data_IF_427271503788
#
_entry.id   IF_427271503788
#
_cell.length_a   1.000
_cell.length_b   1.000
_cell.length_c   1.000
_cell.angle_alpha   90.00
_cell.angle_beta   90.00
_cell.angle_gamma   90.00
#
_symmetry.space_group_name_H-M   'P 1'
#
loop_
_entity.id
_entity.type
_entity.pdbx_description
1 polymer ?
#
# COMPACT_ATOMS: atom_id res chain seq x y z
N UNK A 1 36.93 10.03 1.60
CA UNK A 1 36.45 10.61 3.16
C UNK A 1 35.24 9.36 3.47
N UNK A 2 35.51 8.83 4.51
CA UNK A 2 34.49 7.93 4.70
C UNK A 2 33.46 8.69 5.61
N UNK A 3 32.49 8.91 5.08
CA UNK A 3 31.00 9.33 5.73
C UNK A 3 30.29 8.02 6.38
N UNK A 4 29.72 8.66 7.69
CA UNK A 4 29.37 8.37 8.47
C UNK A 4 27.46 8.26 8.45
N UNK A 5 26.47 7.82 9.04
CA UNK A 5 24.88 7.91 9.62
C UNK A 5 25.30 9.09 10.41
N UNK A 6 24.54 10.07 10.43
CA UNK A 6 24.36 11.20 11.22
C UNK A 6 23.58 11.40 11.52
N UNK A 7 22.44 12.48 12.70
CA UNK A 7 22.12 12.50 13.18
C UNK A 7 20.74 13.64 11.97
N UNK A 8 21.53 14.10 11.39
CA UNK A 8 20.60 15.04 9.79
C UNK A 8 20.06 14.55 8.81
N UNK A 9 20.89 12.54 8.59
CA UNK A 9 20.34 12.40 7.98
C UNK A 9 19.03 11.30 8.56
N UNK A 10 18.83 11.15 9.46
CA UNK A 10 17.48 10.65 10.32
C UNK A 10 16.59 12.14 9.97
N UNK A 11 16.90 13.14 10.21
CA UNK A 11 16.41 14.29 10.01
C UNK A 11 15.56 14.11 8.85
N UNK A 12 16.34 14.52 8.14
CA UNK A 12 15.85 14.31 6.58
C UNK A 12 14.91 13.18 6.30
N UNK A 13 15.43 12.27 6.46
CA UNK A 13 14.70 10.89 6.62
C UNK A 13 13.10 10.94 7.30
N UNK A 14 13.22 11.67 8.85
CA UNK A 14 11.82 11.64 9.08
C UNK A 14 10.87 13.03 8.34
N UNK A 15 11.64 13.92 7.69
CA UNK A 15 10.79 14.92 7.09
C UNK A 15 10.10 14.54 5.96
N UNK A 16 10.98 13.81 4.99
CA UNK A 16 10.54 12.78 4.07
C UNK A 16 8.93 11.87 4.17
N UNK A 17 9.72 10.92 5.29
CA UNK A 17 8.44 10.00 5.37
C UNK A 17 7.39 10.87 6.27
N UNK A 18 7.41 11.62 7.02
CA UNK A 18 6.27 12.46 7.69
C UNK A 18 5.79 13.16 6.65
N UNK A 19 6.50 14.03 6.03
CA UNK A 19 5.77 14.50 5.02
C UNK A 19 4.72 13.87 3.69
N UNK A 20 5.52 12.49 3.34
CA UNK A 20 4.46 11.12 2.99
C UNK A 20 3.45 11.20 3.12
N UNK A 21 3.81 10.70 4.41
CA UNK A 21 2.44 10.30 5.42
C UNK A 21 1.27 11.07 5.94
N UNK A 22 1.89 12.35 5.72
CA UNK A 22 0.36 13.30 5.53
C UNK A 22 -0.02 13.99 4.27
N UNK A 23 0.20 13.28 3.06
CA UNK A 23 -0.03 14.17 2.04
C UNK A 23 -0.53 12.69 1.62
N UNK A 24 -1.02 11.29 2.39
CA UNK A 24 -1.42 9.84 2.18
C UNK A 24 -2.64 10.16 2.25
N UNK A 25 -3.89 9.80 1.11
CA UNK A 25 -5.30 9.32 1.13
C UNK A 25 -5.71 8.49 2.62
N UNK A 26 -5.19 7.83 2.89
CA UNK A 26 -5.97 6.73 4.13
C UNK A 26 -6.28 7.50 5.18
N UNK A 27 -5.68 8.56 5.68
CA UNK A 27 -7.09 9.21 6.86
C UNK A 27 -8.28 9.88 6.38
N UNK A 28 -8.51 10.00 5.09
CA UNK A 28 -9.75 10.46 4.54
C UNK A 28 -10.51 8.93 3.94
N UNK A 29 -9.87 8.23 3.56
CA UNK A 29 -10.67 7.24 3.50
C UNK A 29 -10.68 6.33 4.37
N UNK A 30 -10.40 6.44 5.80
CA UNK A 30 -10.60 5.66 7.02
C UNK A 30 -11.87 6.39 7.35
N UNK A 31 -11.85 7.76 6.71
CA UNK A 31 -13.24 8.37 7.72
C UNK A 31 -14.43 7.99 6.88
N UNK A 32 -14.37 7.73 4.99
CA UNK A 32 -14.92 7.39 4.50
C UNK A 32 -15.95 5.69 4.64
N UNK A 33 -14.42 4.79 4.90
CA UNK A 33 -14.90 3.81 5.37
C UNK A 33 -16.04 3.37 6.73
N UNK A 34 -15.49 4.49 7.53
CA UNK A 34 -15.65 4.43 8.62
C UNK A 34 -17.57 4.77 8.61
N UNK A 35 -18.09 5.60 8.02
CA UNK A 35 -19.08 6.26 7.31
C UNK A 35 -20.13 5.11 6.45
N UNK A 36 -19.45 4.30 5.75
CA UNK A 36 -19.97 3.29 5.01
C UNK A 36 -20.57 2.45 5.71
N UNK A 37 -21.34 1.42 5.09
CA UNK A 37 -22.19 0.42 6.02
C UNK A 37 -21.02 -0.77 6.41
N UNK A 38 -21.43 -1.06 7.50
CA UNK A 38 -20.65 -1.92 8.36
C UNK A 38 -20.78 -3.17 6.78
N UNK A 39 -21.39 -3.95 7.17
CA UNK A 39 -21.60 -4.84 5.78
C UNK A 39 -20.65 -4.75 4.60
N UNK A 40 -19.76 -3.74 4.12
CA UNK A 40 -18.83 -3.44 3.01
C UNK A 40 -17.35 -3.66 3.67
N UNK A 41 -17.43 -3.56 5.35
CA UNK A 41 -16.19 -3.77 6.10
C UNK A 41 -15.62 -5.06 6.17
N UNK A 42 -14.75 -5.45 5.19
CA UNK A 42 -13.95 -6.61 5.24
C UNK A 42 -12.51 -6.61 5.63
N UNK A 43 -12.43 -7.60 6.91
CA UNK A 43 -11.10 -6.95 7.53
C UNK A 43 -10.17 -8.37 7.07
N UNK A 44 -8.58 -7.58 7.02
CA UNK A 44 -7.49 -8.43 5.76
C UNK A 44 -6.66 -9.29 6.96
N UNK A 45 -6.48 -10.46 7.33
CA UNK A 45 -5.60 -11.07 8.06
C UNK A 45 -6.27 -11.09 9.12
N UNK A 46 -5.53 -10.77 10.57
CA UNK A 46 -5.67 -10.53 11.81
C UNK A 46 -6.68 -9.16 11.88
N UNK A 47 -6.41 -8.74 10.88
CA UNK A 47 -7.37 -7.10 11.38
C UNK A 47 -9.00 -8.42 11.73
N UNK A 48 -9.31 -9.50 11.40
CA UNK A 48 -10.72 -10.11 11.49
C UNK A 48 -10.74 -10.16 13.19
N UNK A 49 -9.89 -10.25 14.09
CA UNK A 49 -9.34 -10.38 15.37
C UNK A 49 -10.98 -8.83 15.70
N UNK A 50 -9.84 -7.88 15.11
CA UNK A 50 -10.66 -6.74 15.77
C UNK A 50 -12.10 -6.39 15.01
N UNK A 51 -12.71 -7.45 14.34
CA UNK A 51 -13.84 -7.23 13.70
C UNK A 51 -15.00 -6.59 14.83
N UNK A 52 -15.24 -6.88 16.04
CA UNK A 52 -15.57 -6.50 17.41
C UNK A 52 -15.59 -5.25 17.81
N UNK A 53 -14.11 -4.61 17.57
CA UNK A 53 -14.04 -3.34 17.42
C UNK A 53 -14.97 -2.31 17.41
N UNK A 54 -15.80 -1.59 18.14
CA UNK A 54 -16.89 -0.72 17.18
C UNK A 54 -15.91 0.70 16.43
N UNK A 55 -15.74 0.61 15.02
CA UNK A 55 -15.52 1.38 14.25
C UNK A 55 -16.82 2.72 14.51
N UNK A 56 -16.25 3.47 15.19
CA UNK A 56 -17.32 4.62 15.24
C UNK A 56 -16.73 5.95 14.43
N UNK A 57 -17.86 6.79 13.96
CA UNK A 57 -17.51 7.78 12.59
C UNK A 57 -16.53 8.75 13.52
N UNK A 58 -16.77 9.62 14.79
CA UNK A 58 -16.36 10.16 15.70
C UNK A 58 -14.98 9.48 16.29
N UNK A 59 -14.94 8.26 16.49
CA UNK A 59 -13.73 8.15 17.04
C UNK A 59 -12.49 8.27 15.41
N UNK A 60 -12.93 7.86 14.70
CA UNK A 60 -12.47 7.71 13.64
C UNK A 60 -11.59 9.13 12.79
N UNK A 61 -12.96 10.21 13.24
CA UNK A 61 -12.48 11.35 13.16
C UNK A 61 -11.27 12.20 13.87
N UNK A 62 -11.45 11.98 15.35
CA UNK A 62 -10.59 12.36 16.92
C UNK A 62 -9.44 11.77 16.40
N UNK A 63 -9.08 10.56 15.65
CA UNK A 63 -7.55 10.01 15.29
C UNK A 63 -7.21 11.03 13.95
N UNK A 64 -7.62 11.41 13.15
CA UNK A 64 -7.60 12.05 12.22
C UNK A 64 -7.27 13.44 12.27
N UNK A 65 -7.77 13.80 13.34
CA UNK A 65 -7.31 14.99 13.83
C UNK A 65 -6.02 14.73 14.98
N UNK A 66 -6.20 13.62 15.64
CA UNK A 66 -4.66 13.53 16.30
C UNK A 66 -3.05 12.92 15.50
N UNK A 67 -3.64 12.57 14.08
CA UNK A 67 -3.02 12.33 13.30
C UNK A 67 -2.37 13.41 12.62
N UNK A 68 -2.84 14.56 11.84
CA UNK A 68 -2.90 15.65 11.25
C UNK A 68 -1.81 16.33 12.31
N UNK A 69 -1.83 16.94 13.47
CA UNK A 69 -1.58 17.49 14.61
C UNK A 69 -0.07 16.58 15.00
N UNK A 70 -0.15 15.59 15.42
CA UNK A 70 1.14 14.61 15.26
C UNK A 70 1.95 14.85 14.63
N UNK A 71 1.94 14.70 12.96
CA UNK A 71 2.56 14.74 12.17
C UNK A 71 3.18 15.71 11.53
N UNK A 72 2.17 17.29 12.01
CA UNK A 72 2.69 18.61 11.33
C UNK A 72 4.22 18.86 12.97
N UNK A 73 3.69 18.58 14.24
CA UNK A 73 4.61 18.36 15.32
C UNK A 73 5.98 17.66 15.26
N UNK A 74 5.72 16.43 14.15
CA UNK A 74 6.81 15.67 14.22
C UNK A 74 7.20 16.31 12.90
N UNK A 75 6.76 16.37 11.70
CA UNK A 75 7.51 16.89 10.83
C UNK A 75 8.87 18.59 11.01
N UNK A 76 8.00 19.58 11.84
CA UNK A 76 9.26 20.65 12.06
C UNK A 76 9.64 19.78 13.76
N UNK A 77 9.71 18.60 13.94
CA UNK A 77 10.45 18.19 15.24
C UNK A 77 10.18 18.40 16.54
N UNK A 78 8.96 19.22 16.44
CA UNK A 78 8.72 19.33 18.17
C UNK A 78 7.72 17.94 19.01
N UNK A 79 8.71 18.00 20.06
CA UNK A 79 8.22 16.51 20.97
C UNK A 79 8.56 15.49 20.21
N UNK A 80 9.74 15.71 19.61
CA UNK A 80 10.18 14.80 18.06
C UNK A 80 9.52 13.19 18.41
N UNK A 81 9.75 12.58 19.64
CA UNK A 81 10.01 11.38 19.97
C UNK A 81 7.83 11.13 20.41
N UNK A 82 7.48 11.58 21.13
CA UNK A 82 6.32 11.44 21.31
C UNK A 82 5.21 11.96 20.15
N UNK A 83 5.53 12.59 19.25
CA UNK A 83 4.81 13.35 18.21
C UNK A 83 5.04 12.32 17.03
N UNK A 84 6.10 11.34 17.08
CA UNK A 84 6.31 10.49 16.05
C UNK A 84 5.43 9.43 16.59
N UNK A 85 5.83 8.93 17.90
CA UNK A 85 4.95 7.43 18.65
C UNK A 85 3.14 8.13 18.52
N UNK A 86 2.45 9.22 18.63
CA UNK A 86 1.43 9.56 18.29
C UNK A 86 1.05 8.94 16.87
N UNK A 87 1.80 9.89 15.90
CA UNK A 87 1.57 10.07 14.55
C UNK A 87 1.54 8.20 14.19
N UNK A 88 2.64 6.94 15.16
CA UNK A 88 2.43 5.96 14.37
C UNK A 88 1.25 5.27 14.52
N UNK A 89 0.86 5.43 15.99
CA UNK A 89 -0.47 4.52 16.48
C UNK A 89 -1.27 4.88 15.59
N UNK A 90 -1.62 6.39 15.15
CA UNK A 90 -2.41 7.27 14.80
C UNK A 90 -2.55 6.49 13.20
N UNK A 91 -1.47 6.73 12.33
CA UNK A 91 -1.77 6.17 11.18
C UNK A 91 -2.06 4.77 11.29
N UNK A 92 -1.28 3.47 11.80
CA UNK A 92 -1.68 2.42 11.99
C UNK A 92 -3.31 1.96 12.21
N UNK A 93 -3.83 2.75 12.98
CA UNK A 93 -5.53 2.14 12.48
C UNK A 93 -6.59 2.70 11.71
N UNK A 94 -5.38 4.20 11.19
CA UNK A 94 -6.05 4.61 10.07
C UNK A 94 -6.03 4.37 9.24
N UNK A 95 -4.94 4.01 8.57
CA UNK A 95 -4.60 3.07 7.68
C UNK A 95 -5.08 2.03 7.47
N UNK A 96 -5.06 1.12 8.80
CA UNK A 96 -5.85 -0.06 8.96
C UNK A 96 -7.28 -0.19 8.39
N UNK A 97 -8.35 0.48 8.93
CA UNK A 97 -9.37 1.24 8.63
C UNK A 97 -9.66 1.34 7.27
N UNK A 98 -8.60 2.10 6.23
CA UNK A 98 -8.99 1.95 5.23
C UNK A 98 -8.51 1.14 4.07
N UNK A 99 -8.35 -0.32 4.81
CA UNK A 99 -7.81 -1.33 4.36
C UNK A 99 -8.98 -2.20 4.54
N UNK A 100 -10.49 -1.57 4.85
CA UNK A 100 -11.32 -2.44 5.22
C UNK A 100 -12.24 -2.60 4.15
N UNK A 101 -11.71 -1.95 2.87
CA UNK A 101 -12.97 -2.14 1.18
C UNK A 101 -12.50 -3.69 0.76
N UNK A 102 -11.78 -4.63 1.39
CA UNK A 102 -11.26 -6.12 0.96
C UNK A 102 -10.16 -6.16 0.22
N UNK A 103 -9.45 -4.95 -0.40
CA UNK A 103 -7.97 -4.52 -0.79
C UNK A 103 -6.71 -4.28 0.33
N UNK A 104 -5.97 -4.65 0.11
CA UNK A 104 -4.80 -3.79 1.19
C UNK A 104 -3.71 -3.28 0.28
N UNK A 105 -4.02 -1.62 0.81
CA UNK A 105 -3.27 -0.95 -0.05
C UNK A 105 -1.94 -0.67 0.61
N UNK A 106 -0.42 -0.62 0.15
CA UNK A 106 0.15 -1.33 0.56
C UNK A 106 1.33 -0.28 1.15
N UNK A 107 0.53 0.43 2.07
CA UNK A 107 1.28 1.77 2.42
C UNK A 107 1.56 1.54 4.02
N UNK A 108 1.50 0.91 4.63
CA UNK A 108 2.24 0.31 5.60
C UNK A 108 3.57 0.05 5.73
N UNK A 109 4.36 0.25 4.96
CA UNK A 109 5.90 0.50 5.21
C UNK A 109 6.15 1.42 5.87
N UNK A 110 5.47 3.07 5.55
CA UNK A 110 5.43 4.36 6.19
C UNK A 110 5.16 3.93 7.70
N UNK A 111 4.15 3.23 8.40
CA UNK A 111 3.75 3.01 9.14
C UNK A 111 4.93 2.26 10.35
N UNK A 112 5.73 1.38 9.46
CA UNK A 112 6.96 1.05 9.74
C UNK A 112 8.22 1.91 9.98
N UNK A 113 8.63 2.80 9.03
CA UNK A 113 9.43 3.30 8.84
C UNK A 113 9.09 4.89 10.49
N UNK A 114 7.77 5.36 10.52
CA UNK A 114 7.80 5.84 11.91
C UNK A 114 7.88 5.51 13.22
N UNK A 115 7.53 4.19 12.85
CA UNK A 115 7.79 3.29 14.78
C UNK A 115 9.40 3.56 14.91
N UNK A 116 10.18 3.14 13.69
CA UNK A 116 11.73 2.87 13.51
C UNK A 116 11.98 4.56 13.97
N UNK A 117 11.44 5.54 13.06
CA UNK A 117 11.92 6.85 14.01
C UNK A 117 11.46 7.16 15.23
N UNK A 118 10.80 7.04 15.56
CA UNK A 118 10.08 7.39 17.23
C UNK A 118 11.13 6.86 18.09
N UNK A 119 11.64 5.33 17.94
CA UNK A 119 12.89 5.51 18.38
C UNK A 119 14.24 5.79 18.40
N UNK A 120 14.45 6.53 17.19
CA UNK A 120 15.49 6.76 16.88
C UNK A 120 16.01 8.33 17.50
N UNK A 121 17.64 9.03 17.26
CA UNK A 121 17.31 10.49 17.33
C UNK A 121 17.37 11.04 16.29
N UNK A 122 15.81 10.69 15.49
CA UNK A 122 15.63 11.80 14.44
C UNK A 122 15.24 12.83 14.42
N UNK A 123 15.02 13.40 16.00
CA UNK A 123 14.70 15.09 16.71
C UNK A 123 16.20 15.80 17.10
N UNK A 124 17.91 15.10 16.51
CA UNK A 124 19.05 16.00 17.06
C UNK A 124 19.56 16.92 16.06
N UNK A 125 19.09 16.81 15.03
CA UNK A 125 18.98 17.75 13.79
C UNK A 125 17.43 18.30 13.12
N UNK A 126 17.59 19.47 12.31
CA UNK A 126 16.27 20.32 12.14
C UNK A 126 15.10 19.66 12.72
N UNK A 127 14.87 20.15 13.73
CA UNK A 127 13.91 19.89 14.81
C UNK A 127 14.22 21.20 15.51
N UNK A 128 12.52 21.30 15.87
CA UNK A 128 12.29 22.74 17.16
C UNK A 128 13.04 22.56 18.18
N UNK A 129 12.69 21.09 18.74
CA UNK A 129 13.26 20.56 20.22
C UNK A 129 14.80 21.12 20.22
N UNK A 130 15.57 20.47 19.02
CA UNK A 130 17.08 20.80 18.99
C UNK A 130 17.23 22.61 18.94
N UNK A 131 16.78 23.13 18.35
CA UNK A 131 16.99 24.78 18.24
C UNK A 131 16.18 25.33 19.96
N UNK A 132 15.42 24.84 20.97
CA UNK A 132 15.26 25.44 22.06
C UNK A 132 16.59 24.99 23.15
N UNK A 133 16.83 23.70 22.88
CA UNK A 133 17.82 23.03 23.64
C UNK A 133 19.33 23.73 23.28
N UNK A 134 19.48 24.28 22.45
CA UNK A 134 20.90 24.81 21.55
C UNK A 134 21.10 26.08 20.74
N UNK A 135 19.87 26.69 21.14
CA UNK A 135 19.92 28.35 19.91
C UNK A 135 19.61 28.20 18.45
N UNK A 136 18.56 29.05 18.02
CA UNK A 136 18.41 28.91 16.67
C UNK A 136 19.61 29.46 15.88
N UNK A 137 20.56 28.57 15.81
CA UNK A 137 21.57 28.49 14.74
C UNK A 137 21.88 27.87 13.66
N UNK A 138 22.07 28.30 12.64
CA UNK A 138 22.47 27.11 11.49
C UNK A 138 23.23 25.86 11.87
N UNK A 139 24.32 26.59 12.40
CA UNK A 139 25.39 25.18 12.82
C UNK A 139 24.43 24.30 13.94
N UNK A 140 23.66 24.88 14.93
CA UNK A 140 23.05 24.02 15.83
C UNK A 140 21.89 23.31 15.16
N UNK A 141 21.02 23.35 14.42
CA UNK A 141 20.18 23.14 13.51
C UNK A 141 20.93 22.03 12.64
N UNK A 142 21.84 22.00 12.16
CA UNK A 142 22.52 20.73 11.61
C UNK A 142 23.15 19.67 12.01
N UNK A 143 23.11 19.61 13.81
CA UNK A 143 22.92 18.70 14.47
C UNK A 143 24.94 18.01 14.48
N UNK A 144 24.70 17.33 15.30
CA UNK A 144 26.44 16.40 15.76
C UNK A 144 27.12 16.22 14.23
N UNK A 145 27.96 16.45 13.98
CA UNK A 145 28.93 16.02 12.59
C UNK A 145 29.09 14.51 13.51
N UNK A 146 29.13 13.93 14.46
CA UNK A 146 29.75 12.72 14.28
C UNK A 146 28.47 11.85 13.95
N UNK A 147 29.25 10.61 13.97
CA UNK A 147 28.17 9.43 13.60
C UNK A 147 27.76 8.95 14.95
N UNK A 148 26.53 8.72 14.90
CA UNK A 148 25.10 7.70 16.08
C UNK A 148 24.88 6.58 15.74
N UNK A 149 25.13 5.63 16.83
CA UNK A 149 25.29 4.14 16.56
C UNK A 149 23.09 3.78 16.45
N UNK A 150 22.74 4.74 17.56
CA UNK A 150 21.55 4.56 16.93
C UNK A 150 20.86 4.76 15.37
N UNK A 151 21.35 5.92 14.75
CA UNK A 151 21.17 6.52 13.84
C UNK A 151 21.45 5.39 12.56
N UNK A 152 22.69 5.13 13.18
CA UNK A 152 22.85 3.79 12.37
C UNK A 152 22.09 2.22 11.71
N UNK A 153 21.63 2.30 13.25
CA UNK A 153 20.22 0.64 13.57
C UNK A 153 19.38 1.14 12.80
N UNK A 154 19.05 2.53 13.10
CA UNK A 154 17.50 2.91 12.10
C UNK A 154 17.33 2.98 10.63
N UNK A 155 18.59 3.40 10.48
CA UNK A 155 18.73 3.04 8.82
C UNK A 155 18.95 1.95 8.18
N UNK A 156 19.91 0.39 8.78
CA UNK A 156 19.69 -0.11 8.53
C UNK A 156 18.53 -0.88 8.46
N UNK A 157 17.41 -0.74 9.38
CA UNK A 157 16.49 -1.64 9.75
C UNK A 157 15.14 -1.13 8.45
N UNK A 158 15.59 0.36 8.12
CA UNK A 158 14.66 0.70 7.09
C UNK A 158 15.17 0.44 5.83
N UNK A 159 16.46 -0.04 6.11
CA UNK A 159 16.93 -0.49 4.25
C UNK A 159 16.65 -2.31 4.25
N UNK A 160 16.49 -2.55 5.71
CA UNK A 160 16.18 -4.09 5.37
C UNK A 160 14.54 -4.73 5.05
N UNK A 161 13.83 -3.88 5.41
CA UNK A 161 12.86 -3.72 5.76
C UNK A 161 12.12 -3.33 3.95
N UNK A 162 12.58 -2.49 3.43
CA UNK A 162 12.90 -2.23 2.27
C UNK A 162 13.44 -3.21 1.44
N UNK A 163 14.12 -4.05 1.71
CA UNK A 163 14.94 -5.63 0.92
C UNK A 163 13.44 -6.58 0.69
N UNK A 164 12.79 -6.14 1.86
CA UNK A 164 11.80 -7.68 2.52
C UNK A 164 10.78 -7.06 1.40
N UNK A 165 10.46 -5.95 1.59
CA UNK A 165 9.46 -5.37 0.51
C UNK A 165 9.31 -5.20 -1.09
N UNK A 166 10.84 -5.29 -1.28
CA UNK A 166 10.98 -5.62 -3.07
C UNK A 166 11.64 -7.00 -3.03
N UNK A 167 12.34 -8.06 -2.31
CA UNK A 167 12.26 -9.56 -2.66
C UNK A 167 11.06 -10.09 -2.56
N UNK A 168 10.45 -10.25 -1.69
CA UNK A 168 9.07 -11.11 -1.70
C UNK A 168 8.68 -11.22 -2.98
N UNK A 169 7.95 -9.92 -3.83
CA UNK A 169 7.51 -9.83 -5.08
C UNK A 169 7.98 -10.62 -6.07
N UNK A 170 9.23 -10.54 -6.25
CA UNK A 170 10.33 -11.03 -7.21
C UNK A 170 10.21 -12.63 -7.00
N UNK A 171 10.44 -12.84 -5.43
CA UNK A 171 10.88 -14.26 -5.02
C UNK A 171 9.03 -15.55 -5.78
N UNK A 172 8.15 -14.09 -5.64
CA UNK A 172 6.38 -15.28 -5.42
C UNK A 172 6.42 -14.91 -6.88
N UNK A 173 6.74 -14.37 -8.13
CA UNK A 173 6.68 -14.10 -9.36
C UNK A 173 6.92 -15.50 -9.48
N UNK A 174 8.50 -15.91 -9.29
CA UNK A 174 8.80 -17.20 -10.11
C UNK A 174 8.64 -18.13 -9.47
N UNK A 175 8.14 -18.20 -8.13
CA UNK A 175 7.82 -19.29 -7.50
C UNK A 175 6.40 -19.87 -7.85
N UNK A 176 5.66 -18.87 -7.91
CA UNK A 176 4.14 -19.39 -8.18
C UNK A 176 3.94 -19.50 -10.02
N UNK A 177 4.58 -18.78 -10.71
CA UNK A 177 4.71 -18.75 -12.26
C UNK A 177 5.72 -18.69 -13.01
N UNK A 178 7.06 -19.47 -12.69
CA UNK A 178 8.29 -19.74 -12.96
C UNK A 178 8.67 -18.25 -13.59
N UNK A 179 9.52 -19.25 -15.21
CA UNK A 179 10.10 -17.91 -16.18
C UNK A 179 8.93 -17.72 -17.32
N UNK A 180 8.19 -18.45 -17.13
CA UNK A 180 6.53 -17.94 -17.87
C UNK A 180 5.74 -16.41 -17.14
N UNK A 181 6.33 -16.09 -15.89
CA UNK A 181 6.11 -14.72 -15.72
C UNK A 181 6.62 -14.05 -16.89
N UNK A 182 8.06 -13.83 -16.90
CA UNK A 182 8.45 -13.25 -18.12
C UNK A 182 8.44 -13.27 -19.23
N UNK A 183 8.30 -14.54 -19.65
CA UNK A 183 8.27 -15.12 -21.54
C UNK A 183 7.04 -15.24 -21.52
N UNK A 184 6.08 -14.69 -21.50
CA UNK A 184 4.46 -15.27 -21.83
C UNK A 184 3.97 -13.80 -21.69
N UNK A 185 2.99 -13.83 -21.95
CA UNK A 185 1.97 -12.76 -22.38
C UNK A 185 1.59 -12.17 -20.71
N UNK A 186 1.41 -12.74 -19.76
CA UNK A 186 0.94 -12.56 -18.47
C UNK A 186 1.45 -11.20 -18.23
N UNK A 187 2.47 -10.01 -18.36
CA UNK A 187 2.59 -8.57 -17.60
C UNK A 187 2.01 -8.08 -19.26
N UNK A 188 1.91 -8.32 -19.87
CA UNK A 188 0.43 -7.61 -21.08
C UNK A 188 -0.27 -8.31 -20.63
N UNK A 189 -1.05 -9.13 -20.19
CA UNK A 189 -2.42 -9.09 -19.53
C UNK A 189 -2.82 -8.26 -18.35
N UNK A 190 -1.73 -8.21 -17.64
CA UNK A 190 -1.63 -7.33 -16.00
C UNK A 190 -1.59 -5.38 -16.63
N UNK A 191 -0.97 -5.53 -17.58
CA UNK A 191 -1.37 -3.99 -18.11
C UNK A 191 -2.43 -3.88 -18.25
N UNK A 192 -3.31 -4.47 -19.52
CA UNK A 192 -4.40 -4.12 -19.75
C UNK A 192 -5.60 -4.33 -18.48
N UNK A 193 -5.48 -5.64 -17.54
CA UNK A 193 -5.78 -5.44 -16.02
C UNK A 193 -6.34 -3.30 -15.41
N UNK A 194 -4.82 -2.96 -15.42
CA UNK A 194 -4.57 -1.99 -14.86
C UNK A 194 -5.64 -0.99 -15.97
N UNK A 195 -4.80 -0.77 -16.89
CA UNK A 195 -5.62 0.08 -17.98
C UNK A 195 -7.37 0.43 -17.86
N UNK A 196 -7.65 -1.47 -17.93
CA UNK A 196 -9.10 -1.58 -17.41
C UNK A 196 -9.88 -0.96 -16.05
N UNK A 197 -8.83 -0.92 -15.08
CA UNK A 197 -9.40 -0.51 -13.84
C UNK A 197 -9.76 0.80 -13.78
N UNK A 198 -8.86 1.70 -14.45
CA UNK A 198 -8.49 3.02 -14.97
C UNK A 198 -9.77 3.71 -16.14
N UNK A 199 -10.09 2.70 -17.10
CA UNK A 199 -10.86 3.20 -18.19
C UNK A 199 -9.69 3.95 -19.15
N UNK A 200 -8.65 3.50 -19.07
CA UNK A 200 -7.58 4.36 -19.99
C UNK A 200 -6.97 3.57 -20.49
N UNK A 201 -6.04 3.74 -21.77
CA UNK A 201 -5.30 2.78 -22.51
C UNK A 201 -4.07 3.89 -22.97
N UNK A 202 -3.16 3.42 -22.50
CA UNK A 202 -1.99 4.57 -22.46
C UNK A 202 -1.87 5.09 -24.32
N UNK A 203 -1.32 6.12 -24.18
CA UNK A 203 -0.99 6.45 -25.67
C UNK A 203 0.48 5.76 -26.32
N UNK A 204 1.15 5.62 -25.31
CA UNK A 204 2.53 4.65 -25.72
C UNK A 204 2.15 3.42 -25.54
N UNK A 205 1.90 2.17 -26.78
CA UNK A 205 0.97 1.29 -26.48
C UNK A 205 2.01 -0.05 -26.51
N UNK A 206 3.56 -0.13 -25.63
CA UNK A 206 4.10 -1.49 -25.12
C UNK A 206 3.74 -2.52 -25.09
N UNK A 207 2.87 -2.79 -24.98
CA UNK A 207 1.99 -4.13 -25.20
C UNK A 207 2.06 -4.73 -26.65
N UNK A 208 1.99 -4.02 -27.35
CA UNK A 208 2.72 -4.47 -28.92
C UNK A 208 3.41 -4.69 -29.76
N UNK A 209 4.63 -4.66 -28.60
CA UNK A 209 6.40 -5.48 -28.67
C UNK A 209 6.40 -6.30 -27.74
N UNK A 210 6.16 -7.55 -28.05
CA UNK A 210 6.20 -8.24 -27.02
C UNK A 210 7.82 -8.87 -26.52
N UNK A 211 9.08 -8.38 -26.89
CA UNK A 211 10.32 -8.34 -26.62
C UNK A 211 10.80 -7.27 -26.00
N UNK A 212 9.82 -5.74 -25.64
CA UNK A 212 10.34 -4.67 -24.94
C UNK A 212 9.38 -5.11 -23.25
N UNK A 213 8.16 -5.98 -23.73
CA UNK A 213 7.62 -6.49 -22.24
C UNK A 213 8.19 -7.83 -21.77
N UNK A 214 8.68 -8.39 -22.17
CA UNK A 214 9.63 -9.68 -21.23
C UNK A 214 11.05 -8.97 -21.20
N UNK A 215 11.62 -8.33 -21.80
CA UNK A 215 13.06 -7.91 -21.37
C UNK A 215 12.60 -6.83 -19.77
N UNK A 216 11.41 -5.76 -20.30
CA UNK A 216 11.04 -5.05 -18.94
C UNK A 216 10.53 -6.07 -17.98
N UNK A 217 10.09 -7.28 -18.15
CA UNK A 217 9.80 -8.23 -17.07
C UNK A 217 10.74 -8.59 -16.56
N UNK A 218 12.06 -9.06 -17.03
CA UNK A 218 13.22 -9.66 -16.72
C UNK A 218 13.41 -8.71 -15.64
N UNK A 219 13.70 -7.26 -16.51
CA UNK A 219 14.06 -6.47 -15.56
C UNK A 219 13.62 -6.07 -13.93
N UNK A 220 12.29 -6.24 -14.05
CA UNK A 220 11.41 -5.95 -12.66
C UNK A 220 12.04 -7.47 -11.70
N UNK A 221 11.97 -8.92 -12.06
CA UNK A 221 12.12 -9.43 -11.23
C UNK A 221 13.94 -9.44 -10.61
N UNK A 222 14.93 -9.17 -11.80
CA UNK A 222 15.93 -8.99 -11.55
C UNK A 222 16.36 -7.79 -10.33
N UNK A 223 15.77 -7.07 -10.87
CA UNK A 223 15.60 -5.41 -9.84
C UNK A 223 14.93 -6.15 -7.89
N UNK A 224 13.78 -6.42 -8.23
CA UNK A 224 13.64 -7.41 -7.10
C UNK A 224 13.99 -7.97 -6.21
N UNK A 225 14.63 -9.42 -6.69
CA UNK A 225 15.65 -9.96 -6.13
C UNK A 225 16.95 -9.96 -5.89
N UNK A 226 17.45 -8.85 -6.33
CA UNK A 226 18.58 -8.11 -5.94
C UNK A 226 18.50 -6.86 -4.95
N UNK A 227 17.42 -6.52 -4.93
CA UNK A 227 17.04 -4.95 -4.07
C UNK A 227 17.82 -5.56 -2.54
N UNK A 228 17.42 -6.68 -2.03
CA UNK A 228 17.82 -6.91 -0.40
C UNK A 228 19.47 -7.28 -0.74
N UNK A 229 19.96 -7.60 -1.65
CA UNK A 229 21.84 -7.74 -1.29
C UNK A 229 22.24 -6.48 -1.81
N UNK A 230 21.87 -6.05 -3.12
CA UNK A 230 21.74 -4.44 -3.23
C UNK A 230 21.85 -4.13 -2.49
N UNK A 231 20.87 -3.70 -1.37
CA UNK A 231 20.82 -2.47 -0.85
C UNK A 231 21.61 -2.67 0.92
N UNK A 232 22.08 -4.27 0.90
CA UNK A 232 23.23 -3.96 1.85
C UNK A 232 24.52 -3.45 1.55
N UNK A 233 24.67 -3.80 -0.11
CA UNK A 233 26.22 -3.36 -0.38
C UNK A 233 26.19 -1.94 -0.07
N UNK A 234 26.97 -1.13 0.34
CA UNK A 234 26.92 0.15 0.46
C UNK A 234 27.09 1.65 -0.86
N UNK A 235 28.37 0.63 -2.13
CA UNK A 235 28.35 0.73 -2.98
C UNK A 235 27.15 0.99 -3.98
N UNK A 236 26.29 0.25 -3.94
CA UNK A 236 24.79 0.13 -4.91
C UNK A 236 23.76 0.84 -4.44
N UNK A 237 24.11 1.16 -3.06
CA UNK A 237 22.54 1.90 -2.87
C UNK A 237 22.27 3.39 -3.16
N UNK A 238 22.95 4.15 -4.05
CA UNK A 238 22.67 5.00 -4.63
C UNK A 238 22.39 4.70 -6.14
N UNK A 239 23.15 4.06 -6.67
CA UNK A 239 22.24 3.18 -8.06
C UNK A 239 21.16 2.68 -7.91
N UNK A 240 20.74 1.94 -6.62
CA UNK A 240 19.55 0.88 -6.59
C UNK A 240 18.47 2.41 -6.01
N UNK A 241 18.98 3.18 -5.59
CA UNK A 241 17.66 4.05 -5.25
C UNK A 241 17.36 4.71 -6.53
N UNK A 242 18.18 5.16 -7.45
CA UNK A 242 17.86 5.55 -8.95
C UNK A 242 17.24 4.78 -9.87
N UNK A 243 17.98 3.59 -9.90
CA UNK A 243 17.10 2.33 -10.54
C UNK A 243 15.59 2.09 -10.03
N UNK A 244 15.42 2.23 -8.78
CA UNK A 244 14.10 2.01 -7.69
C UNK A 244 13.15 3.36 -8.22
N UNK A 245 13.72 4.48 -8.85
CA UNK A 245 12.89 5.55 -9.02
C UNK A 245 12.58 5.55 -10.72
N UNK A 246 13.27 4.93 -11.19
CA UNK A 246 12.98 4.59 -12.70
C UNK A 246 11.81 3.34 -12.84
N UNK A 247 12.11 2.13 -11.76
CA UNK A 247 11.60 1.36 -11.64
C UNK A 247 9.94 1.84 -11.18
N UNK A 248 9.86 3.01 -10.14
CA UNK A 248 8.42 3.31 -10.35
C UNK A 248 7.68 4.28 -11.38
N UNK A 249 8.71 5.30 -11.93
CA UNK A 249 8.49 5.66 -13.18
C UNK A 249 7.47 4.77 -14.31
N UNK A 250 8.44 3.88 -14.51
CA UNK A 250 8.07 3.14 -15.60
C UNK A 250 6.41 2.82 -15.27
N UNK A 251 6.47 1.83 -13.83
CA UNK A 251 5.00 1.53 -13.25
C UNK A 251 4.04 2.51 -13.04
N UNK A 252 4.50 3.80 -12.81
CA UNK A 252 3.19 4.28 -12.81
C UNK A 252 3.09 5.05 -14.46
N UNK A 253 4.09 5.11 -15.83
CA UNK A 253 3.62 5.39 -16.76
C UNK A 253 2.93 4.02 -17.92
N UNK A 254 3.11 2.71 -17.44
CA UNK A 254 2.32 1.49 -17.99
C UNK A 254 1.11 1.14 -17.07
N UNK A 255 1.77 0.84 -15.74
CA UNK A 255 0.77 0.31 -14.75
C UNK A 255 -0.43 1.44 -13.99
N UNK A 256 -0.12 2.94 -13.97
CA UNK A 256 -1.06 3.73 -13.76
C UNK A 256 -0.56 3.66 -12.31
N UNK A 257 0.06 3.23 -11.71
CA UNK A 257 0.47 2.52 -10.17
C UNK A 257 1.44 3.20 -9.78
N UNK A 258 1.44 4.41 -8.42
CA UNK A 258 2.34 4.82 -8.16
C UNK A 258 2.44 4.68 -6.66
N UNK A 259 4.08 4.79 -6.43
CA UNK A 259 4.30 4.24 -5.74
C UNK A 259 5.48 5.65 -4.52
N UNK A 260 4.33 6.86 -4.67
CA UNK A 260 5.34 7.73 -3.86
C UNK A 260 5.40 7.50 -2.56
N UNK A 261 5.20 6.43 -1.90
CA UNK A 261 5.27 5.99 -0.28
C UNK A 261 6.45 5.93 -0.16
N UNK A 262 6.90 4.77 -0.92
CA UNK A 262 8.48 4.09 -1.30
C UNK A 262 9.95 4.98 -1.54
N UNK A 263 9.25 6.05 -2.70
CA UNK A 263 10.27 7.34 -2.55
C UNK A 263 10.90 8.30 -1.60
N UNK A 264 9.78 8.32 -0.51
CA UNK A 264 10.01 9.07 0.55
C UNK A 264 11.26 7.76 1.59
N UNK A 265 11.00 6.26 0.98
CA UNK A 265 12.03 5.67 1.99
C UNK A 265 13.53 5.43 1.39
N UNK A 266 13.51 5.76 0.55
CA UNK A 266 14.84 6.01 -0.67
C UNK A 266 15.75 6.72 0.19
N UNK A 267 15.33 7.59 0.79
CA UNK A 267 16.79 8.84 1.79
C UNK A 267 17.36 7.49 2.46
N UNK A 268 16.59 6.55 2.92
CA UNK A 268 17.51 5.68 3.95
C UNK A 268 18.72 4.99 3.46
N UNK A 269 18.90 4.86 1.73
CA UNK A 269 19.78 4.26 0.80
C UNK A 269 20.84 5.40 0.36
N UNK A 270 20.45 6.50 -0.30
CA UNK A 270 21.23 8.22 -0.10
C UNK A 270 22.13 8.39 0.82
N UNK A 271 21.75 7.96 1.99
CA UNK A 271 22.11 8.46 3.01
C UNK A 271 23.89 7.24 3.21
N UNK A 272 25.21 7.59 4.20
CA UNK A 272 26.14 7.05 3.89
C UNK A 272 26.29 6.17 4.55
N UNK A 273 27.67 5.57 4.51
CA UNK A 273 27.64 3.79 5.09
C UNK A 273 27.17 3.99 6.25
N UNK A 274 26.37 2.62 6.62
CA UNK A 274 27.09 2.10 8.44
C UNK A 274 27.94 1.74 8.87
N UNK A 275 28.63 2.02 8.95
CA UNK A 275 30.48 1.05 9.31
C UNK A 275 29.75 -0.54 9.35
N UNK A 276 30.03 -1.17 8.89
CA UNK A 276 30.20 -2.43 10.02
C UNK A 276 30.42 -2.70 11.51
N UNK A 277 28.99 -3.11 12.14
CA UNK A 277 29.33 -3.49 13.54
C UNK A 277 31.07 -3.96 13.86
N UNK A 278 31.75 -4.25 13.16
CA UNK A 278 32.97 -4.31 13.30
C UNK A 278 33.76 -3.69 14.16
N UNK A 279 33.46 -3.65 14.90
CA UNK A 279 34.28 -3.69 16.34
C UNK A 279 33.40 -3.41 17.24
N UNK A 280 32.94 -4.77 18.29
CA UNK A 280 32.50 -5.15 19.18
C UNK A 280 31.85 -3.69 20.23
N UNK A 281 30.41 -2.80 19.45
CA UNK A 281 30.20 -1.67 20.22
C UNK A 281 29.19 -2.26 21.20
N UNK A 282 29.53 -2.42 22.21
CA UNK A 282 28.59 -2.93 23.31
C UNK A 282 27.11 -2.48 23.01
N UNK A 283 26.02 -3.61 22.70
CA UNK A 283 24.83 -3.13 22.68
C UNK A 283 24.72 -2.26 24.25
N UNK A 284 23.97 -0.76 23.63
CA UNK A 284 24.04 0.34 24.68
C UNK A 284 22.52 -0.04 24.73
N UNK A 285 22.25 0.54 26.26
CA UNK A 285 20.68 1.12 26.51
C UNK A 285 20.04 1.96 25.39
N UNK A 286 21.19 3.10 24.75
CA UNK A 286 20.75 4.14 24.00
C UNK A 286 20.08 3.37 22.38
N UNK A 287 20.98 2.03 21.96
CA UNK A 287 20.47 1.40 20.64
C UNK A 287 19.43 0.24 21.31
N UNK A 288 19.18 -0.51 22.21
CA UNK A 288 18.25 -1.45 22.09
C UNK A 288 16.75 -1.17 21.51
N UNK A 289 16.38 0.12 22.20
CA UNK A 289 15.28 0.21 20.82
C UNK A 289 15.13 0.54 20.13
N UNK A 290 16.16 0.54 19.30
CA UNK A 290 16.03 0.44 17.28
C UNK A 290 16.27 -0.73 17.43
N UNK A 291 16.81 -1.78 18.04
CA UNK A 291 17.23 -3.16 17.72
C UNK A 291 15.79 -3.79 17.94
N UNK A 292 15.40 -3.46 19.16
CA UNK A 292 14.09 -4.10 19.55
C UNK A 292 12.52 -4.15 18.07
N UNK A 293 12.70 -2.91 18.12
CA UNK A 293 11.45 -2.35 16.94
C UNK A 293 12.20 -2.40 15.78
N UNK A 294 12.87 -2.11 15.50
CA UNK A 294 13.79 -2.91 14.24
C UNK A 294 13.54 -4.14 13.68
N UNK A 295 14.28 -4.76 14.68
CA UNK A 295 14.14 -6.67 14.39
C UNK A 295 12.48 -6.85 14.68
N UNK A 296 11.60 -6.57 15.45
CA UNK A 296 10.57 -6.93 15.10
C UNK A 296 9.77 -6.93 14.04
N UNK A 297 9.59 -5.59 13.46
CA UNK A 297 9.18 -5.00 12.18
C UNK A 297 9.67 -5.98 11.11
N UNK A 298 10.95 -6.20 11.50
CA UNK A 298 12.16 -6.92 10.42
C UNK A 298 11.16 -8.39 10.16
N UNK A 299 11.33 -9.22 11.62
CA UNK A 299 11.27 -10.53 11.47
C UNK A 299 9.06 -10.69 11.04
N UNK A 300 8.63 -9.84 11.78
CA UNK A 300 7.08 -9.82 11.16
C UNK A 300 6.90 -9.73 9.57
N UNK A 301 7.55 -8.32 9.08
CA UNK A 301 7.76 -8.56 7.39
C UNK A 301 8.12 -9.60 6.60
N UNK A 302 8.76 -10.19 7.27
CA UNK A 302 9.67 -11.20 6.76
C UNK A 302 9.12 -12.82 6.94
N UNK A 303 8.39 -12.76 7.67
CA UNK A 303 7.32 -14.20 7.89
C UNK A 303 5.95 -14.04 7.06
N UNK A 304 5.62 -12.41 7.17
CA UNK A 304 4.28 -12.58 6.32
C UNK A 304 5.13 -12.35 4.39
N UNK A 305 5.97 -12.48 4.21
CA UNK A 305 6.86 -12.31 2.69
C UNK A 305 7.15 -13.50 2.45
N UNK A 306 7.69 -14.72 3.13
CA UNK A 306 7.96 -15.71 3.40
C UNK A 306 6.11 -16.49 3.01
N UNK A 307 5.09 -16.35 3.74
CA UNK A 307 4.28 -17.14 3.44
C UNK A 307 3.12 -16.23 2.57
N UNK A 308 3.70 -15.34 1.42
CA UNK A 308 3.02 -14.39 0.29
C UNK A 308 2.02 -13.64 0.78
N UNK A 309 1.63 -13.65 2.16
CA UNK A 309 0.53 -13.19 2.70
C UNK A 309 0.09 -11.34 2.41
N UNK A 310 -0.36 -11.19 1.27
CA UNK A 310 -0.58 -9.92 0.96
C UNK A 310 -1.71 -8.93 1.39
N UNK A 311 -2.69 -9.72 2.42
CA UNK A 311 -4.12 -9.49 3.50
C UNK A 311 -3.19 -9.24 4.86
N UNK A 312 -2.85 -8.95 5.30
CA UNK A 312 -2.06 -9.36 6.34
C UNK A 312 -1.88 -7.73 7.12
N UNK A 313 -2.42 -6.35 6.64
CA UNK A 313 -2.13 -5.28 7.35
C UNK A 313 -1.85 -5.21 8.80
N UNK A 314 -0.56 -4.24 9.99
CA UNK A 314 -0.07 -4.20 8.80
C UNK A 314 1.86 -4.46 8.15
N UNK A 315 1.71 -6.10 8.47
CA UNK A 315 2.31 -6.77 8.24
C UNK A 315 2.04 -7.40 6.83
N UNK A 316 1.89 -7.24 5.45
CA UNK A 316 2.08 -7.83 4.61
C UNK A 316 2.81 -7.78 3.77
N UNK A 317 3.54 -8.81 2.78
CA UNK A 317 3.61 -9.38 1.58
C UNK A 317 3.36 -7.89 0.71
N UNK A 318 4.21 -7.56 0.00
CA UNK A 318 3.95 -6.16 -1.04
C UNK A 318 3.38 -7.28 -2.07
N UNK A 319 2.30 -6.44 -3.05
CA UNK A 319 1.98 -6.94 -4.36
C UNK A 319 2.80 -7.83 -5.04
N UNK A 320 2.44 -8.78 -4.80
CA UNK A 320 3.83 -10.37 -5.68
C UNK A 320 3.06 -9.76 -7.39
N UNK A 321 2.08 -9.51 -7.43
CA UNK A 321 1.58 -10.01 -9.21
C UNK A 321 1.81 -11.06 -9.55
N UNK A 322 2.17 -12.48 -8.89
CA UNK A 322 2.68 -13.44 -8.73
C UNK A 322 1.99 -14.62 -10.03
N UNK A 323 0.47 -14.31 -10.11
CA UNK A 323 -0.90 -15.25 -10.90
C UNK A 323 -0.14 -15.12 -12.22
N UNK A 324 -0.15 -15.73 -13.15
CA UNK A 324 -0.81 -15.49 -14.18
C UNK A 324 -2.17 -15.22 -14.89
N UNK A 325 -2.25 -13.53 -15.25
CA UNK A 325 -3.46 -13.41 -15.83
C UNK A 325 -3.87 -14.25 -16.94
N UNK A 326 -5.60 -13.77 -17.59
CA UNK A 326 -5.34 -13.97 -19.05
C UNK A 326 -6.29 -12.43 -19.46
N UNK A 327 -6.68 -12.42 -21.11
CA UNK A 327 -7.30 -11.05 -21.24
C UNK A 327 -8.44 -10.82 -20.51
N UNK A 328 -9.17 -11.39 -19.87
CA UNK A 328 -10.20 -11.35 -19.00
C UNK A 328 -10.18 -10.93 -17.71
N UNK A 329 -10.70 -9.77 -17.11
CA UNK A 329 -10.88 -9.61 -15.77
C UNK A 329 -11.82 -9.89 -15.08
N UNK A 330 -12.20 -10.72 -14.32
CA UNK A 330 -13.39 -10.63 -13.14
C UNK A 330 -14.32 -9.22 -12.55
N UNK A 331 -15.33 -9.08 -12.83
CA UNK A 331 -16.19 -7.74 -12.32
C UNK A 331 -17.54 -8.66 -11.39
N UNK A 332 -18.23 -7.18 -11.15
CA UNK A 332 -19.73 -7.78 -10.50
C UNK A 332 -20.17 -6.78 -11.53
N UNK A 333 -21.43 -7.47 -11.92
CA UNK A 333 -22.21 -6.89 -12.94
C UNK A 333 -23.66 -6.85 -12.17
N UNK A 334 -24.60 -5.69 -12.36
CA UNK A 334 -25.73 -5.80 -12.01
C UNK A 334 -26.61 -5.90 -13.13
N UNK A 335 -27.75 -6.77 -13.14
CA UNK A 335 -28.54 -6.86 -13.98
C UNK A 335 -30.00 -6.62 -12.90
N UNK A 336 -30.84 -5.40 -14.32
CA UNK A 336 -32.43 -4.87 -13.29
C UNK A 336 -33.27 -5.75 -14.05
N UNK A 337 -34.95 -7.00 -13.77
CA UNK A 337 -35.29 -7.06 -14.62
C UNK A 337 -36.55 -6.17 -13.69
N UNK A 338 -37.26 -5.97 -15.23
CA UNK A 338 -38.76 -4.98 -15.15
C UNK A 338 -39.66 -5.63 -14.50
N UNK A 339 -41.13 -5.17 -14.38
CA UNK A 339 -42.19 -6.10 -14.19
C UNK A 339 -42.95 -6.04 -15.86
N UNK A 340 -42.00 -5.26 -16.30
CA UNK A 340 -42.65 -5.97 -17.87
C UNK A 340 -41.59 -7.87 -18.08
N UNK A 341 -40.95 -8.56 -17.04
CA UNK A 341 -40.18 -9.27 -17.62
C UNK A 341 -38.60 -8.77 -18.37
N UNK A 342 -38.85 -7.18 -19.18
CA UNK A 342 -37.30 -6.92 -19.77
C UNK A 342 -36.32 -6.84 -18.67
N UNK A 343 -35.25 -7.19 -19.49
CA UNK A 343 -33.72 -7.43 -18.65
C UNK A 343 -32.73 -6.29 -19.28
N UNK A 344 -32.15 -5.60 -17.85
CA UNK A 344 -30.95 -4.35 -18.89
C UNK A 344 -29.86 -4.37 -17.57
N UNK A 345 -28.73 -4.13 -18.45
CA UNK A 345 -28.03 -4.23 -17.05
C UNK A 345 -27.29 -3.13 -16.68
N UNK A 346 -27.16 -2.60 -15.80
CA UNK A 346 -26.85 -1.37 -15.37
C UNK A 346 -25.39 -0.78 -15.59
N UNK A 347 -25.31 0.16 -16.69
CA UNK A 347 -24.15 1.00 -16.95
C UNK A 347 -22.77 0.91 -15.55
N UNK A 348 -21.49 0.47 -16.45
CA UNK A 348 -20.64 0.68 -15.30
C UNK A 348 -20.31 2.13 -14.88
N UNK A 349 -20.08 2.53 -13.84
CA UNK A 349 -19.56 3.71 -13.64
C UNK A 349 -17.69 3.40 -12.92
N UNK A 350 -17.40 4.32 -13.52
CA UNK A 350 -15.53 4.66 -13.44
C UNK A 350 -15.46 4.06 -11.66
N UNK A 351 -14.32 3.31 -11.39
CA UNK A 351 -14.17 2.76 -10.11
C UNK A 351 -12.47 3.29 -9.54
N UNK A 352 -12.32 3.86 -8.59
CA UNK A 352 -11.43 4.10 -7.43
C UNK A 352 -10.71 2.70 -6.98
N UNK A 353 -10.00 2.34 -6.86
CA UNK A 353 -8.95 1.37 -6.63
C UNK A 353 -9.32 1.09 -5.42
N UNK A 354 -9.81 1.45 -4.30
CA UNK A 354 -10.55 1.26 -3.19
C UNK A 354 -11.91 0.11 -4.00
N UNK A 355 -12.51 0.33 -4.45
CA UNK A 355 -13.62 0.43 -5.23
C UNK A 355 -14.33 -0.87 -5.66
N UNK A 356 -12.31 -1.25 -6.79
CA UNK A 356 -12.25 -2.50 -7.05
C UNK A 356 -11.86 -3.63 -6.27
N UNK A 357 -11.50 -3.08 -5.10
CA UNK A 357 -11.12 -4.02 -4.02
C UNK A 357 -12.31 -4.67 -3.32
N UNK A 358 -12.93 -3.54 -3.10
CA UNK A 358 -14.74 -4.19 -3.01
C UNK A 358 -15.12 -5.01 -4.15
N UNK A 359 -15.12 -4.70 -4.99
CA UNK A 359 -16.01 -5.36 -6.20
C UNK A 359 -15.41 -6.50 -6.48
N UNK A 360 -13.89 -6.94 -6.38
CA UNK A 360 -13.69 -8.11 -6.14
C UNK A 360 -13.82 -9.13 -4.93
N UNK A 361 -13.68 -8.45 -3.60
CA UNK A 361 -14.70 -8.93 -2.29
C UNK A 361 -15.52 -9.56 -2.43
N UNK A 362 -16.59 -8.82 -3.05
CA UNK A 362 -18.21 -9.39 -3.28
C UNK A 362 -18.07 -10.23 -4.48
N UNK A 363 -16.96 -10.47 -5.15
CA UNK A 363 -17.06 -11.80 -6.15
C UNK A 363 -16.54 -12.62 -5.99
N UNK A 364 -15.82 -12.91 -4.13
CA UNK A 364 -15.41 -13.61 -3.60
C UNK A 364 -13.70 -14.16 -4.25
N UNK A 365 -13.03 -13.11 -4.62
CA UNK A 365 -11.58 -13.28 -5.67
C UNK A 365 -10.38 -13.50 -4.47
N UNK A 366 -11.20 -12.91 -3.16
CA UNK A 366 -9.88 -13.17 -2.06
C UNK A 366 -10.15 -14.59 -1.96
N UNK A 367 -10.91 -15.38 -1.67
CA UNK A 367 -11.63 -16.47 -1.13
C UNK A 367 -12.29 -17.03 0.36
N UNK A 368 -12.97 -15.56 0.30
CA UNK A 368 -13.85 -15.55 1.47
C UNK A 368 -15.39 -14.97 0.83
N UNK A 369 -16.43 -15.84 0.79
CA UNK A 369 -17.79 -15.32 0.29
C UNK A 369 -18.06 -14.28 1.07
N UNK A 370 -18.33 -13.43 0.25
CA UNK A 370 -19.20 -11.92 1.07
C UNK A 370 -20.64 -12.37 1.54
N UNK A 371 -21.43 -11.81 2.12
CA UNK A 371 -22.35 -12.19 3.40
C UNK A 371 -23.49 -11.33 2.33
N UNK A 372 -24.86 -12.22 2.04
CA UNK A 372 -26.32 -10.97 1.65
C UNK A 372 -25.99 -9.95 1.84
N UNK A 373 -26.01 -9.32 3.16
CA UNK A 373 -26.57 -8.04 3.75
C UNK A 373 -24.80 -7.02 2.93
N UNK A 374 -24.09 -7.65 3.11
CA UNK A 374 -22.76 -7.47 2.11
C UNK A 374 -22.84 -6.94 0.25
N UNK A 375 -23.33 -7.83 -0.11
CA UNK A 375 -23.92 -8.03 -1.21
C UNK A 375 -25.17 -6.93 -1.95
N UNK A 376 -25.98 -7.11 -0.89
CA UNK A 376 -27.05 -5.80 -0.83
C UNK A 376 -26.62 -4.13 -0.67
N UNK A 377 -25.67 -3.98 0.38
CA UNK A 377 -25.34 -2.71 0.51
C UNK A 377 -24.41 -2.42 -0.81
N UNK A 378 -23.55 -3.48 -1.24
CA UNK A 378 -23.48 -3.04 -2.36
C UNK A 378 -23.69 -2.75 -3.38
N UNK A 379 -25.12 -3.49 -4.00
CA UNK A 379 -25.95 -3.31 -4.47
C UNK A 379 -26.52 -1.73 -4.78
N UNK A 380 -26.96 -1.56 -3.15
CA UNK A 380 -27.69 -0.16 -3.43
C UNK A 380 -26.60 0.83 -3.09
N UNK A 381 -25.34 0.80 -3.29
CA UNK A 381 -24.14 1.93 -3.52
C UNK A 381 -24.33 1.92 -5.18
N UNK A 382 -24.24 0.67 -6.12
CA UNK A 382 -24.36 1.06 -7.13
C UNK A 382 -25.57 1.69 -7.67
N UNK A 383 -26.78 1.74 -7.13
CA UNK A 383 -28.08 1.92 -7.50
C UNK A 383 -28.19 3.29 -6.74
N UNK A 384 -27.46 3.83 -6.03
CA UNK A 384 -27.22 5.40 -5.82
C UNK A 384 -26.72 6.30 -6.49
N UNK A 385 -25.84 5.99 -7.21
CA UNK A 385 -25.16 6.08 -8.21
C UNK A 385 -25.48 6.07 -9.96
N UNK A 386 -26.49 5.06 -10.20
CA UNK A 386 -27.06 5.10 -11.25
C UNK A 386 -28.57 5.37 -11.16
N UNK A 387 -29.24 5.12 -10.37
CA UNK A 387 -30.51 5.67 -10.25
C UNK A 387 -31.49 4.00 -10.16
N UNK A 388 -32.32 4.21 -9.39
CA UNK A 388 -33.05 2.50 -9.92
C UNK A 388 -34.10 3.02 -10.80
N UNK A 389 -34.34 2.12 -11.87
CA UNK A 389 -35.25 2.86 -13.04
C UNK A 389 -36.61 1.74 -12.24
N UNK A 390 -37.52 2.90 -12.59
CA UNK A 390 -38.65 2.60 -11.97
C UNK A 390 -39.49 1.06 -13.16
N UNK A 391 -40.42 0.96 -12.10
CA UNK A 391 -40.86 -0.67 -12.57
C UNK A 391 -39.88 -1.90 -12.39
N UNK A 392 -38.49 -1.65 -11.48
CA UNK A 392 -37.53 -2.74 -11.05
C UNK A 392 -38.39 -4.22 -10.41
N UNK A 393 -38.55 -4.89 -10.81
CA UNK A 393 -39.31 -6.12 -10.50
C UNK A 393 -37.87 -7.22 -9.35
N UNK A 394 -36.78 -6.90 -9.70
CA UNK A 394 -35.83 -7.82 -9.46
C UNK A 394 -33.99 -7.00 -9.78
N UNK A 395 -33.34 -7.31 -8.56
CA UNK A 395 -32.04 -6.91 -9.02
C UNK A 395 -31.20 -8.01 -9.15
N UNK A 396 -30.61 -8.67 -10.05
CA UNK A 396 -29.46 -10.05 -9.71
C UNK A 396 -28.15 -9.29 -9.42
N UNK A 397 -26.96 -9.69 -8.56
CA UNK A 397 -25.72 -9.47 -8.91
C UNK A 397 -25.29 -10.96 -9.97
N UNK A 398 -24.31 -10.54 -10.66
CA UNK A 398 -23.29 -11.71 -11.25
C UNK A 398 -22.10 -11.62 -11.83
N UNK A 399 -21.09 -12.57 -10.72
CA UNK A 399 -19.84 -12.37 -11.15
C UNK A 399 -19.73 -12.30 -13.15
N UNK A 400 -19.15 -11.10 -13.63
CA UNK A 400 -18.80 -11.47 -15.28
C UNK A 400 -17.04 -11.74 -15.19
N UNK A 401 -17.11 -12.36 -16.28
CA UNK A 401 -15.31 -11.92 -17.02
C UNK A 401 -15.56 -10.91 -18.41
N UNK A 402 -15.09 -9.68 -17.87
CA UNK A 402 -14.82 -8.99 -19.37
C UNK A 402 -13.64 -9.24 -20.05
N UNK A 403 -13.32 -9.09 -21.06
CA UNK A 403 -12.25 -8.84 -21.68
C UNK A 403 -11.81 -7.50 -21.36
N UNK A 404 -10.68 -7.33 -21.56
CA UNK A 404 -9.81 -5.87 -21.15
C UNK A 404 -8.99 -5.41 -22.42
N UNK A 405 -9.20 -6.43 -23.17
CA UNK A 405 -8.22 -6.17 -24.68
C UNK A 405 -8.83 -4.83 -24.78
N UNK A 406 -7.86 -3.72 -25.37
CA UNK A 406 -7.92 -2.18 -25.48
C UNK A 406 -9.30 -2.25 -26.68
N UNK A 407 -10.34 -1.64 -26.59
CA UNK A 407 -11.22 -1.82 -27.63
C UNK A 407 -12.56 -3.01 -27.81
N UNK A 408 -12.19 -4.56 -26.79
CA UNK A 408 -13.11 -5.03 -26.87
C UNK A 408 -14.27 -5.00 -25.91
N UNK A 409 -15.17 -5.09 -26.18
CA UNK A 409 -16.60 -4.94 -25.06
C UNK A 409 -17.17 -6.33 -24.81
N UNK A 410 -16.77 -7.81 -25.02
CA UNK A 410 -16.90 -8.78 -24.68
C UNK A 410 -16.67 -9.28 -22.99
N UNK A 411 -18.25 -10.12 -23.07
CA UNK A 411 -18.42 -9.91 -21.58
C UNK A 411 -19.13 -11.26 -21.41
N UNK A 412 -18.88 -12.13 -20.52
CA UNK A 412 -19.94 -13.30 -20.17
C UNK A 412 -19.83 -13.69 -18.84
N UNK A 413 -21.03 -14.30 -18.63
CA UNK A 413 -21.53 -14.68 -17.05
C UNK A 413 -20.87 -15.73 -16.52
N UNK A 414 -19.93 -15.56 -15.98
CA UNK A 414 -19.67 -16.89 -14.62
C UNK A 414 -20.81 -17.69 -13.83
N UNK A 415 -21.46 -16.80 -12.76
CA UNK A 415 -21.78 -16.93 -12.22
C UNK A 415 -23.34 -16.02 -11.71
N UNK A 416 -24.27 -16.45 -11.04
CA UNK A 416 -25.07 -15.57 -10.49
C UNK A 416 -24.54 -15.47 -9.32
N UNK A 417 -24.64 -14.02 -7.95
CA UNK A 417 -24.35 -13.95 -6.73
C UNK A 417 -26.17 -14.44 -6.05
N UNK A 418 -26.45 -13.36 -6.35
CA UNK A 418 -27.72 -13.23 -5.71
C UNK A 418 -29.11 -12.94 -6.26
N UNK A 419 -30.27 -12.90 -5.96
CA UNK A 419 -31.20 -11.79 -6.41
C UNK A 419 -31.59 -11.29 -5.32
N UNK A 420 -32.48 -10.31 -5.41
CA UNK A 420 -33.02 -9.27 -4.58
C UNK A 420 -34.11 -8.56 -5.16
N UNK A 421 -35.06 -8.96 -4.07
CA UNK A 421 -36.99 -8.10 -4.54
C UNK A 421 -36.60 -6.61 -4.21
N UNK A 422 -37.74 -5.87 -4.44
CA UNK A 422 -37.70 -4.40 -4.54
C UNK A 422 -37.84 -3.79 -3.04
N UNK A 423 -38.70 -4.87 -2.27
CA UNK A 423 -38.44 -4.45 -1.21
C UNK A 423 -37.28 -4.64 0.02
N UNK A 424 -36.48 -5.56 -0.67
CA UNK A 424 -35.14 -5.49 0.01
C UNK A 424 -34.35 -4.23 -0.23
N UNK A 425 -34.68 -3.72 -1.43
CA UNK A 425 -33.96 -2.37 -1.61
C UNK A 425 -34.36 -1.64 -1.58
N UNK A 426 -35.48 -1.16 -1.15
CA UNK A 426 -36.27 -0.37 -0.41
C UNK A 426 -36.06 -0.04 1.19
N UNK A 427 -35.85 -0.84 1.46
CA UNK A 427 -35.96 -0.73 3.42
C UNK A 427 -34.46 0.08 3.63
N UNK A 428 -34.36 0.84 4.49
CA UNK A 428 -33.26 1.56 5.05
C UNK A 428 -32.27 1.05 5.19
#
# INVERSE_FOLDING_TARGET
MKVSARPLHLALFRICVVGVTLASPEPEMACAIARAPSALRFYPGWLSELAHVPLSPSAVDALRVLFYASGGLALVGLYTRLSLSVLTLAALVLFGVAQLTGEVVHDMHLVWMLAVLAVAPSGEALSVDRAFARGLSFRALAGPKRPSAPAEIALASARALLGVVYFFPGFWKLATSGLAWVTSDNVRNQMWWKWAEWGVAPALRVDRVPGLVEAGAGLVVAFELSFFVLGAVPRARRPLALVGLLFHQATRVFFFITFTSLWACYGCLVFPRARALGRRRAVSRRTLPGLVVGGWLFVMALVQGVRGETQSYPFACYPTFAARVGPEMPDVAVEIERDTGERSWLPRAPRSQSEWGTTWQIAGLFGRESTREAKLAFARGELVTTGIPPGTRALRLFVVLRSVEPGSTKSRVVRELVTFSPSELSSP
#
